data_IF_637916157810
#
_entry.id   IF_637916157810
#
_cell.length_a   1.000
_cell.length_b   1.000
_cell.length_c   1.000
_cell.angle_alpha   90.00
_cell.angle_beta   90.00
_cell.angle_gamma   90.00
#
_symmetry.space_group_name_H-M   'P 1'
#
loop_
_entity.id
_entity.type
_entity.pdbx_description
1 polymer ?
#
# COMPACT_ATOMS: atom_id res chain seq x y z
N UNK A 1 9.60 20.20 15.49
CA UNK A 1 8.79 19.04 16.35
C UNK A 1 9.50 17.80 16.38
N UNK A 2 9.09 16.89 17.50
CA UNK A 2 10.15 15.27 17.42
C UNK A 2 9.12 14.72 17.82
N UNK A 3 9.57 13.77 16.70
CA UNK A 3 8.72 12.38 15.95
C UNK A 3 9.62 11.20 16.79
N UNK A 4 8.70 10.35 17.79
CA UNK A 4 8.67 9.29 18.05
C UNK A 4 8.24 8.35 17.55
N UNK A 5 8.91 7.07 17.64
CA UNK A 5 8.57 5.71 16.81
C UNK A 5 8.07 4.84 17.83
N UNK A 6 7.47 5.52 18.83
CA UNK A 6 7.10 4.23 19.74
C UNK A 6 5.46 3.59 19.25
N UNK A 7 4.96 3.99 18.22
CA UNK A 7 4.52 3.21 17.30
C UNK A 7 4.68 3.82 15.95
N UNK A 8 3.89 3.27 15.06
CA UNK A 8 3.99 2.86 13.59
C UNK A 8 3.62 3.85 12.93
N UNK A 9 4.21 4.86 11.97
CA UNK A 9 3.90 5.79 11.56
C UNK A 9 2.90 5.37 10.31
N UNK A 10 1.63 5.57 10.50
CA UNK A 10 0.58 5.43 9.35
C UNK A 10 0.10 6.98 8.53
N UNK A 11 0.19 6.00 7.67
CA UNK A 11 -0.54 7.41 6.81
C UNK A 11 -2.08 6.93 6.46
N UNK A 12 -3.09 8.37 6.36
CA UNK A 12 -4.43 7.49 5.53
C UNK A 12 -4.34 7.36 4.42
N UNK A 13 -5.03 6.76 3.56
CA UNK A 13 -4.79 6.10 2.51
C UNK A 13 -6.80 6.17 1.92
N UNK A 14 -7.19 6.38 0.75
CA UNK A 14 -8.13 6.50 0.32
C UNK A 14 -8.13 5.52 -1.14
N UNK A 15 -9.01 4.76 -1.04
CA UNK A 15 -8.64 3.43 -2.16
C UNK A 15 -10.34 3.40 -2.16
N UNK A 16 -10.66 3.14 -3.61
CA UNK A 16 -11.93 2.29 -3.94
C UNK A 16 -13.28 3.44 -2.96
N UNK A 17 -13.19 4.63 -2.49
CA UNK A 17 -14.34 4.70 -1.44
C UNK A 17 -14.03 4.52 0.03
N UNK A 18 -12.97 3.98 0.33
CA UNK A 18 -12.57 3.56 1.89
C UNK A 18 -11.41 4.33 2.01
N UNK A 19 -11.40 4.51 3.47
CA UNK A 19 -10.73 5.27 4.20
C UNK A 19 -9.97 4.02 5.05
N UNK A 20 -8.13 4.37 4.46
CA UNK A 20 -7.47 3.07 5.91
C UNK A 20 -6.60 3.70 6.15
N UNK A 21 -5.58 2.97 7.12
CA UNK A 21 -4.28 3.40 7.48
C UNK A 21 -3.26 2.65 7.16
N UNK A 22 -2.13 3.06 6.27
CA UNK A 22 -0.93 2.10 5.73
C UNK A 22 0.11 2.62 6.51
N UNK A 23 1.44 2.11 6.47
CA UNK A 23 2.40 2.06 6.56
C UNK A 23 3.56 2.44 5.09
N UNK A 24 4.39 3.69 4.77
CA UNK A 24 4.98 3.52 3.81
C UNK A 24 6.40 2.66 4.47
N UNK A 25 6.62 2.22 3.52
CA UNK A 25 7.97 1.25 3.50
C UNK A 25 8.64 1.43 2.33
N UNK A 26 9.99 1.78 2.78
CA UNK A 26 10.87 1.95 1.81
C UNK A 26 11.26 0.55 0.79
N UNK A 27 11.17 -0.26 2.24
CA UNK A 27 11.75 -1.42 2.09
C UNK A 27 11.12 -2.58 0.71
N UNK A 28 9.96 -2.22 0.78
CA UNK A 28 8.83 -2.81 -0.26
C UNK A 28 8.41 -2.38 -1.57
N UNK A 29 8.78 -3.48 -2.63
CA UNK A 29 8.70 -2.91 -3.71
C UNK A 29 7.10 -2.20 -3.92
N UNK A 30 6.29 -3.52 -3.78
CA UNK A 30 4.78 -3.60 -4.28
C UNK A 30 4.07 -2.53 -2.86
N UNK A 31 2.93 -2.25 -3.50
CA UNK A 31 1.94 -1.75 -2.31
C UNK A 31 0.95 -3.04 -1.86
N UNK A 32 1.09 -3.60 -0.65
CA UNK A 32 -0.36 -4.46 -0.41
C UNK A 32 -1.00 -4.07 0.51
N UNK A 33 -2.25 -4.28 0.52
CA UNK A 33 -3.87 -3.67 1.28
C UNK A 33 -4.25 -5.00 2.22
N UNK A 34 -4.89 -5.05 3.13
CA UNK A 34 -5.97 -6.20 3.55
C UNK A 34 -7.26 -5.85 2.60
N UNK A 35 -7.61 -7.12 2.73
CA UNK A 35 -8.76 -7.14 2.16
C UNK A 35 -9.89 -5.92 1.97
N UNK A 36 -10.37 -5.74 0.78
CA UNK A 36 -11.10 -4.72 0.72
C UNK A 36 -12.08 -4.94 -0.37
N UNK A 37 -12.99 -4.28 -0.78
CA UNK A 37 -13.76 -4.30 -2.06
C UNK A 37 -13.44 -3.32 -2.99
N UNK A 38 -12.70 -3.70 -3.81
CA UNK A 38 -12.50 -2.65 -5.23
C UNK A 38 -12.96 -2.81 -6.01
N UNK A 39 -13.54 -2.12 -6.75
CA UNK A 39 -14.44 -2.16 -8.24
C UNK A 39 -12.64 -2.70 -9.25
N UNK A 40 -13.28 -3.02 -10.32
CA UNK A 40 -12.51 -2.91 -11.28
C UNK A 40 -11.75 -4.92 -11.32
N UNK A 41 -10.89 -4.89 -12.62
CA UNK A 41 -10.47 -6.04 -12.72
C UNK A 41 -9.34 -6.20 -12.38
N UNK A 42 -8.77 -7.78 -11.82
CA UNK A 42 -8.18 -7.78 -11.14
C UNK A 42 -7.34 -8.98 -11.37
N UNK A 43 -6.36 -9.86 -11.14
CA UNK A 43 -5.83 -11.17 -11.53
C UNK A 43 -4.77 -11.85 -10.34
N UNK A 44 -4.69 -12.71 -10.07
CA UNK A 44 -4.48 -13.76 -9.18
C UNK A 44 -2.72 -13.18 -9.35
N UNK A 45 -2.20 -13.06 -7.85
CA UNK A 45 -0.98 -12.89 -7.45
C UNK A 45 -0.54 -13.25 -6.70
N UNK A 46 0.60 -14.40 -6.60
CA UNK A 46 0.76 -15.03 -5.14
C UNK A 46 2.86 -14.14 -5.04
N UNK A 47 2.55 -13.58 -3.74
CA UNK A 47 3.28 -12.66 -2.89
C UNK A 47 3.87 -13.03 -1.96
N UNK A 48 5.06 -12.53 -1.35
CA UNK A 48 5.69 -12.72 -0.16
C UNK A 48 7.19 -13.77 -0.57
N UNK A 49 6.71 -14.84 0.53
CA UNK A 49 8.08 -15.81 0.45
C UNK A 49 8.43 -15.74 1.48
N UNK A 50 8.50 -14.69 2.18
CA UNK A 50 9.46 -15.27 3.72
C UNK A 50 8.08 -15.40 4.82
N UNK A 51 8.23 -17.05 5.25
CA UNK A 51 7.03 -17.36 6.43
C UNK A 51 6.24 -17.87 5.68
N UNK A 52 6.37 -17.73 3.83
CA UNK A 52 5.45 -18.41 3.59
C UNK A 52 4.40 -17.56 2.40
N UNK A 53 4.11 -18.33 1.20
CA UNK A 53 2.92 -17.39 0.27
C UNK A 53 2.21 -17.11 0.07
N UNK A 54 1.23 -16.07 0.22
CA UNK A 54 -0.12 -15.46 0.21
C UNK A 54 -0.51 -15.00 -0.98
N UNK A 55 -1.84 -15.73 -1.38
CA UNK A 55 -2.56 -15.94 -2.71
C UNK A 55 -3.41 -13.91 -2.85
N UNK A 56 -3.08 -13.16 -3.75
CA UNK A 56 -3.82 -12.01 -3.73
C UNK A 56 -4.10 -12.03 -4.87
N UNK A 57 -5.04 -10.83 -4.74
CA UNK A 57 -5.00 -10.04 -5.62
C UNK A 57 -5.05 -8.70 -6.29
N UNK A 58 -4.16 -9.20 -7.79
CA UNK A 58 -3.60 -7.69 -8.54
C UNK A 58 -4.39 -6.95 -9.21
N UNK A 59 -4.77 -5.33 -8.49
CA UNK A 59 -5.52 -4.67 -9.11
C UNK A 59 -4.10 -3.63 -10.12
N UNK A 60 -4.18 -3.78 -11.12
CA UNK A 60 -3.56 -2.66 -11.94
C UNK A 60 -3.95 -1.53 -12.13
N UNK A 61 -3.45 -0.31 -12.03
CA UNK A 61 -3.66 1.25 -12.08
C UNK A 61 -5.18 1.51 -11.01
N UNK A 62 -4.86 1.14 -9.87
CA UNK A 62 -6.02 1.48 -9.02
C UNK A 62 -5.66 2.75 -8.48
N UNK A 63 -6.43 3.68 -8.63
CA UNK A 63 -6.24 5.09 -7.86
C UNK A 63 -6.01 4.60 -6.27
N UNK A 64 -5.08 5.51 -5.90
CA UNK A 64 -5.04 5.37 -4.45
C UNK A 64 -4.54 6.88 -4.09
N UNK A 65 -5.67 7.42 -2.73
CA UNK A 65 -4.79 8.87 -2.60
C UNK A 65 -3.80 8.34 -1.18
N UNK A 66 -2.78 8.90 -0.87
CA UNK A 66 -2.11 8.82 0.05
C UNK A 66 -2.01 10.34 0.49
N UNK A 67 -2.28 10.63 1.89
CA UNK A 67 -1.76 11.63 2.61
C UNK A 67 -2.61 12.70 1.54
N UNK A 68 -3.74 12.77 0.85
CA UNK A 68 -3.99 13.85 0.02
C UNK A 68 -3.48 13.75 -0.63
N UNK A 69 -2.81 12.88 -1.61
CA UNK A 69 -1.97 12.77 -3.08
C UNK A 69 -2.62 11.87 -4.05
N UNK A 70 -3.01 11.86 -4.79
CA UNK A 70 -3.39 10.92 -5.95
C UNK A 70 -2.36 10.11 -6.43
N UNK A 71 -2.41 8.42 -6.44
CA UNK A 71 -2.00 7.96 -7.55
C UNK A 71 -2.47 7.01 -8.14
N UNK A 72 -1.84 6.40 -9.47
CA UNK A 72 -2.53 5.07 -9.62
C UNK A 72 -1.25 4.09 -9.92
N UNK A 73 -1.81 3.13 -9.29
CA UNK A 73 -0.64 2.16 -9.44
C UNK A 73 -1.06 0.88 -9.12
N UNK A 74 -0.59 -0.47 -9.47
CA UNK A 74 -0.82 -1.61 -8.86
C UNK A 74 -0.73 -1.57 -7.63
N UNK A 75 -1.52 -2.48 -6.70
CA UNK A 75 -2.52 -2.70 -5.78
C UNK A 75 -2.45 -3.97 -5.50
N UNK A 76 -1.91 -4.62 -4.38
CA UNK A 76 -2.46 -5.82 -4.42
C UNK A 76 -3.03 -6.43 -2.99
N UNK A 77 -4.27 -7.22 -3.14
CA UNK A 77 -5.23 -7.14 -2.16
C UNK A 77 -5.12 -8.55 -1.84
N UNK A 78 -5.00 -8.55 -0.38
CA UNK A 78 -4.76 -10.07 0.41
C UNK A 78 -4.61 -10.01 1.87
N UNK A 79 -4.52 -11.14 2.56
CA UNK A 79 -4.47 -11.27 4.19
C UNK A 79 -3.26 -10.90 4.43
N UNK A 80 -2.95 -9.79 4.47
CA UNK A 80 -1.99 -9.18 4.94
C UNK A 80 -1.86 -8.16 6.04
N UNK A 81 -1.10 -8.79 6.97
CA UNK A 81 -1.22 -8.24 8.47
C UNK A 81 -1.25 -6.49 8.73
N UNK A 82 -0.58 -6.04 7.45
CA UNK A 82 -0.56 -4.38 7.34
C UNK A 82 -0.73 -4.01 5.99
N UNK A 83 -1.38 -3.24 6.18
CA UNK A 83 -1.33 -2.10 5.24
C UNK A 83 -0.41 -1.80 5.05
N UNK A 84 0.70 -1.91 3.42
CA UNK A 84 1.86 -1.48 3.01
C UNK A 84 1.97 -0.95 1.82
N UNK A 85 2.76 0.81 1.51
CA UNK A 85 2.32 1.40 0.65
C UNK A 85 3.71 1.21 0.37
N UNK A 86 4.67 0.78 -1.29
CA UNK A 86 5.89 0.41 -1.21
C UNK A 86 5.72 1.50 -2.25
N UNK A 87 7.17 1.27 -2.61
CA UNK A 87 8.07 2.39 -3.59
C UNK A 87 7.14 2.62 -4.87
N UNK A 88 6.31 1.67 -5.20
CA UNK A 88 5.89 1.83 -6.46
C UNK A 88 5.12 2.94 -6.68
N UNK A 89 4.23 3.44 -5.39
CA UNK A 89 3.31 4.52 -4.86
C UNK A 89 4.08 5.73 -4.50
N UNK A 90 5.19 5.32 -3.76
CA UNK A 90 5.54 6.39 -3.06
C UNK A 90 6.21 7.19 -4.34
N UNK A 91 6.91 6.03 -5.33
CA UNK A 91 8.10 7.94 -6.21
C UNK A 91 6.59 8.72 -6.94
N UNK A 92 5.50 8.04 -7.10
CA UNK A 92 4.02 8.98 -7.88
C UNK A 92 4.14 9.93 -6.76
N UNK A 93 3.80 9.79 -5.45
CA UNK A 93 3.55 11.03 -4.65
C UNK A 93 4.65 12.21 -4.38
N UNK A 94 5.97 11.84 -4.78
CA UNK A 94 7.03 12.72 -4.90
C UNK A 94 7.37 12.07 -3.46
N UNK A 95 7.35 11.29 -2.63
CA UNK A 95 7.88 11.18 -1.29
C UNK A 95 9.39 10.73 -1.28
N UNK A 96 10.28 11.14 -0.60
CA UNK A 96 11.35 11.09 -0.65
C UNK A 96 11.80 10.99 1.13
N UNK A 97 13.01 10.56 0.84
CA UNK A 97 13.39 10.21 2.32
C UNK A 97 14.57 10.74 2.42
N UNK A 98 14.82 11.89 3.54
CA UNK A 98 15.90 12.89 4.21
C UNK A 98 16.38 12.27 6.21
N UNK A 99 17.73 12.64 5.46
CA UNK A 99 18.03 12.31 6.73
C UNK A 99 18.92 13.65 7.58
#
# INVERSE_FOLDING_TARGET
PQITLWQRPXVTIKIGGQLXEALLDTGADDTILEEXNIPGRWKPKIXGGIGGFIKVRQYDQXPVEIXGHKXIGTVLIGPTPXNIIGRNLMTQIGCTLNF
#
